data_IF_431901846366
#
_entry.id   IF_431901846366
#
_cell.length_a   1.000
_cell.length_b   1.000
_cell.length_c   1.000
_cell.angle_alpha   90.00
_cell.angle_beta   90.00
_cell.angle_gamma   90.00
#
_symmetry.space_group_name_H-M   'P 1'
#
loop_
_entity.id
_entity.type
_entity.pdbx_description
1 polymer ?
#
# COMPACT_ATOMS: atom_id res chain seq x y z
N UNK A 1 28.77 -39.54 -34.18
CA UNK A 1 30.06 -39.16 -34.32
C UNK A 1 31.04 -37.84 -33.60
N UNK A 2 30.61 -37.42 -32.48
CA UNK A 2 30.58 -37.98 -31.25
C UNK A 2 32.21 -36.69 -30.87
N UNK A 3 32.84 -36.07 -30.02
CA UNK A 3 31.76 -35.94 -28.52
C UNK A 3 31.87 -34.50 -28.10
N UNK A 4 31.27 -33.99 -26.98
CA UNK A 4 30.97 -33.74 -25.85
C UNK A 4 32.43 -33.02 -25.22
N UNK A 5 32.57 -31.62 -24.54
CA UNK A 5 33.64 -31.67 -23.53
C UNK A 5 32.80 -30.53 -22.55
N UNK A 6 32.39 -31.36 -21.68
CA UNK A 6 31.64 -30.30 -20.61
C UNK A 6 32.10 -29.18 -19.53
N UNK A 7 31.99 -28.37 -19.29
CA UNK A 7 32.22 -27.87 -18.40
C UNK A 7 30.80 -27.22 -16.93
N UNK A 8 30.70 -28.18 -15.94
CA UNK A 8 29.65 -27.82 -15.33
C UNK A 8 30.60 -26.66 -14.32
N UNK A 9 30.04 -25.72 -13.52
CA UNK A 9 30.36 -25.01 -12.30
C UNK A 9 29.02 -25.58 -11.30
N UNK A 10 29.16 -26.01 -10.47
CA UNK A 10 28.78 -26.33 -9.21
C UNK A 10 27.94 -25.17 -8.24
N UNK A 11 26.62 -25.26 -8.26
CA UNK A 11 26.40 -24.54 -6.77
C UNK A 11 26.52 -24.95 -5.28
N UNK A 12 26.99 -24.27 -4.28
CA UNK A 12 26.39 -24.43 -2.44
C UNK A 12 26.95 -22.93 -2.40
N UNK A 13 26.63 -22.29 -1.25
CA UNK A 13 25.74 -22.44 -0.41
C UNK A 13 25.71 -21.75 1.10
N UNK A 14 24.44 -21.25 1.33
CA UNK A 14 24.55 -20.38 2.91
C UNK A 14 25.17 -19.05 2.99
N UNK A 15 24.21 -18.18 2.95
CA UNK A 15 23.07 -17.82 4.41
C UNK A 15 23.92 -16.71 5.14
N UNK A 16 23.74 -15.59 5.29
CA UNK A 16 23.86 -14.73 6.68
C UNK A 16 22.06 -13.95 6.45
N UNK A 17 21.54 -14.40 6.56
CA UNK A 17 19.89 -13.60 6.99
C UNK A 17 20.19 -12.83 8.47
N UNK A 18 19.97 -12.02 8.37
CA UNK A 18 19.95 -10.64 9.49
C UNK A 18 18.42 -10.43 9.56
N UNK A 19 17.90 -11.05 10.71
CA UNK A 19 16.57 -10.97 11.00
C UNK A 19 16.17 -9.45 11.68
N UNK A 20 15.95 -8.57 10.46
CA UNK A 20 14.82 -7.76 10.90
C UNK A 20 13.37 -7.87 11.50
N UNK A 21 13.86 -7.73 12.96
CA UNK A 21 12.53 -7.25 13.96
C UNK A 21 11.40 -6.61 13.29
N UNK A 22 10.49 -8.12 13.94
CA UNK A 22 8.90 -8.16 13.73
C UNK A 22 8.49 -6.47 13.73
N UNK A 23 7.65 -6.08 13.27
CA UNK A 23 7.05 -4.36 13.71
C UNK A 23 5.39 -5.09 14.46
N UNK A 24 5.41 -4.82 15.73
CA UNK A 24 4.50 -4.50 16.59
C UNK A 24 2.81 -4.51 16.00
N UNK A 25 2.19 -5.03 16.13
CA UNK A 25 0.97 -5.24 16.00
C UNK A 25 0.20 -3.76 16.36
N UNK A 26 -0.08 -2.65 15.26
CA UNK A 26 -0.66 -1.57 15.66
C UNK A 26 -1.98 -1.59 15.46
N UNK A 27 -2.81 -1.83 16.11
CA UNK A 27 -4.10 -2.38 15.68
C UNK A 27 -4.77 -0.71 14.60
N UNK A 28 -4.90 -0.82 13.31
CA UNK A 28 -5.55 0.48 12.60
C UNK A 28 -6.46 -0.25 12.69
N UNK A 29 -7.65 0.67 13.50
CA UNK A 29 -9.10 1.27 12.90
C UNK A 29 -9.39 2.10 11.88
N UNK A 30 -9.79 1.70 10.71
CA UNK A 30 -10.26 2.64 10.22
C UNK A 30 -11.49 3.27 9.97
N UNK A 31 -12.23 3.40 11.17
CA UNK A 31 -13.25 4.00 11.34
C UNK A 31 -13.18 5.03 13.19
N UNK A 32 -11.84 5.23 13.32
CA UNK A 32 -11.64 6.54 14.48
C UNK A 32 -11.97 7.50 14.08
N UNK A 33 -13.32 8.11 14.13
CA UNK A 33 -14.07 9.65 13.86
C UNK A 33 -12.91 10.85 14.56
N UNK A 34 -12.55 11.43 13.45
CA UNK A 34 -11.50 12.54 13.31
C UNK A 34 -12.27 13.73 14.27
N UNK A 35 -12.57 13.56 15.44
CA UNK A 35 -13.15 14.78 15.96
C UNK A 35 -12.02 15.61 16.17
N UNK A 36 -12.77 16.81 15.07
CA UNK A 36 -11.96 18.41 14.93
C UNK A 36 -11.75 19.05 16.27
N UNK A 37 -11.48 19.18 16.85
CA UNK A 37 -11.74 20.77 17.97
C UNK A 37 -10.65 21.54 17.59
N UNK A 38 -11.28 22.40 17.38
CA UNK A 38 -10.95 23.51 16.55
C UNK A 38 -10.43 24.97 18.38
N UNK A 39 -9.54 24.96 17.77
CA UNK A 39 -8.81 26.71 18.20
C UNK A 39 -8.36 26.15 19.73
N UNK A 40 -7.03 26.85 19.61
CA UNK A 40 -6.38 28.45 20.27
C UNK A 40 -5.16 28.35 20.34
N UNK A 41 -4.43 29.30 19.37
CA UNK A 41 -3.01 30.19 18.53
C UNK A 41 -2.82 31.05 20.63
N UNK A 42 -1.04 30.93 20.51
CA UNK A 42 -0.68 31.92 21.22
C UNK A 42 0.01 30.69 22.26
N UNK A 43 1.40 31.15 23.03
CA UNK A 43 2.50 32.11 22.87
C UNK A 43 3.34 31.34 23.76
N UNK A 44 4.64 31.37 23.22
CA UNK A 44 6.51 31.72 24.26
C UNK A 44 5.71 31.33 25.54
N UNK A 45 7.27 30.77 26.44
CA UNK A 45 8.62 31.01 26.93
C UNK A 45 8.69 30.07 27.61
N UNK A 46 10.25 29.54 27.77
CA UNK A 46 11.15 29.18 28.52
C UNK A 46 10.53 28.44 30.07
N UNK A 47 12.09 27.71 30.38
CA UNK A 47 12.49 27.08 31.46
C UNK A 47 11.70 26.39 33.01
N UNK A 48 12.84 25.02 33.06
CA UNK A 48 13.41 24.84 34.56
C UNK A 48 12.77 23.85 35.02
N UNK A 49 13.80 22.56 35.55
CA UNK A 49 13.79 22.18 36.74
C UNK A 49 13.01 20.90 37.36
N UNK A 50 13.64 19.76 36.88
CA UNK A 50 14.11 18.63 38.38
C UNK A 50 12.81 18.30 39.17
N UNK A 51 13.16 16.91 39.08
CA UNK A 51 13.02 16.30 40.26
C UNK A 51 12.19 14.75 40.31
N UNK A 52 13.37 13.72 40.36
CA UNK A 52 13.13 12.64 41.12
C UNK A 52 11.98 11.20 40.51
N UNK A 53 12.48 10.44 40.71
CA UNK A 53 11.98 8.95 40.77
C UNK A 53 12.39 8.13 41.95
N UNK A 54 11.09 7.79 42.38
CA UNK A 54 11.12 6.23 43.36
C UNK A 54 9.69 6.86 44.35
N UNK A 55 8.97 6.17 44.69
CA UNK A 55 8.78 4.57 45.10
C UNK A 55 7.17 4.22 45.24
N UNK A 56 7.42 2.45 45.44
CA UNK A 56 6.80 1.60 45.39
C UNK A 56 5.81 1.64 45.91
N UNK A 57 4.49 0.55 45.24
CA UNK A 57 3.94 -0.62 45.66
C UNK A 57 2.64 0.04 46.93
N UNK A 58 0.88 0.11 46.22
CA UNK A 58 0.32 0.05 46.88
C UNK A 58 -1.05 -0.49 45.98
N UNK A 59 -1.59 -1.94 46.62
CA UNK A 59 -2.98 -2.73 45.74
C UNK A 59 -4.06 -2.10 46.63
N UNK A 60 -4.66 -1.21 45.58
CA UNK A 60 -6.11 -0.58 46.56
C UNK A 60 -6.77 -1.02 45.69
N UNK A 61 -8.27 -1.86 45.54
CA UNK A 61 -9.12 -2.44 45.41
C UNK A 61 -10.28 -0.86 45.68
N UNK A 62 -10.94 -0.59 45.00
CA UNK A 62 -11.82 0.62 45.07
C UNK A 62 -13.43 0.35 44.50
N UNK A 63 -14.72 -0.26 45.03
CA UNK A 63 -15.40 -0.37 44.54
C UNK A 63 -16.17 0.89 44.39
N UNK A 64 -17.40 1.34 43.60
CA UNK A 64 -18.11 2.06 43.17
C UNK A 64 -17.41 3.06 41.74
N UNK A 65 -18.10 3.62 40.94
CA UNK A 65 -19.92 3.52 40.68
C UNK A 65 -19.96 3.65 39.26
N UNK A 66 -21.54 3.23 38.88
CA UNK A 66 -21.74 3.10 37.71
C UNK A 66 -22.28 4.28 36.80
N UNK A 67 -21.72 4.85 35.92
CA UNK A 67 -21.81 5.88 35.04
C UNK A 67 -22.82 6.20 33.55
N UNK A 68 -23.44 6.62 34.54
CA UNK A 68 -25.18 7.23 33.89
C UNK A 68 -25.29 7.56 32.49
N UNK A 69 -25.14 6.58 31.57
CA UNK A 69 -25.37 6.97 30.24
C UNK A 69 -26.64 6.77 29.56
N UNK A 70 -28.00 7.15 30.61
CA UNK A 70 -28.74 6.55 30.09
C UNK A 70 -29.13 7.41 28.58
N UNK A 71 -29.30 6.68 27.17
CA UNK A 71 -29.61 7.37 26.06
C UNK A 71 -31.07 6.97 26.04
N UNK A 72 -32.09 8.19 25.92
CA UNK A 72 -33.47 8.10 25.67
C UNK A 72 -33.81 7.00 24.74
N UNK A 73 -34.45 6.59 25.42
CA UNK A 73 -35.96 5.20 24.61
C UNK A 73 -36.61 5.98 24.55
N UNK A 74 -36.99 5.69 23.00
CA UNK A 74 -37.78 5.83 22.18
C UNK A 74 -38.65 4.84 22.10
N UNK A 75 -39.93 4.75 23.25
CA UNK A 75 -41.17 4.30 23.45
C UNK A 75 -42.10 4.20 22.34
N UNK A 76 -41.77 2.78 21.52
CA UNK A 76 -42.67 2.72 20.83
C UNK A 76 -44.09 1.87 21.57
N UNK A 77 -44.65 3.07 22.11
CA UNK A 77 -45.92 2.69 23.03
C UNK A 77 -47.21 2.22 22.08
N UNK A 78 -47.40 0.97 21.56
CA UNK A 78 -48.54 0.29 20.94
C UNK A 78 -49.50 -0.03 22.33
N UNK A 79 -51.09 0.50 22.18
CA UNK A 79 -51.86 0.28 22.90
C UNK A 79 -52.85 -0.63 23.33
N UNK A 80 -52.47 -1.24 24.36
CA UNK A 80 -53.30 -1.64 25.23
C UNK A 80 -53.24 -2.98 25.57
N UNK A 81 -52.34 -3.83 26.10
CA UNK A 81 -52.51 -5.38 26.58
C UNK A 81 -51.01 -5.73 27.24
N UNK A 82 -50.85 -6.45 28.39
CA UNK A 82 -49.24 -6.44 28.51
C UNK A 82 -49.12 -7.64 27.77
N UNK A 83 -47.84 -6.93 27.27
CA UNK A 83 -47.27 -8.29 26.25
C UNK A 83 -46.57 -9.54 27.12
N UNK A 84 -47.12 -10.62 26.32
CA UNK A 84 -46.97 -11.90 27.29
C UNK A 84 -45.30 -12.64 27.01
N UNK A 85 -45.01 -12.18 26.41
CA UNK A 85 -43.55 -12.40 26.34
C UNK A 85 -42.41 -10.51 26.11
N UNK A 86 -41.91 -10.43 27.10
CA UNK A 86 -41.33 -9.10 26.75
C UNK A 86 -39.87 -9.98 27.46
N UNK A 87 -38.27 -9.10 27.13
CA UNK A 87 -37.37 -9.18 27.22
C UNK A 87 -36.51 -7.97 26.58
N UNK A 88 -35.08 -7.64 27.35
CA UNK A 88 -34.59 -6.62 26.96
C UNK A 88 -33.42 -7.35 25.89
N UNK A 89 -33.57 -6.74 25.03
CA UNK A 89 -32.34 -7.56 23.75
C UNK A 89 -31.56 -6.44 23.51
N UNK A 90 -29.96 -6.78 23.81
CA UNK A 90 -29.04 -6.58 23.52
C UNK A 90 -28.28 -6.43 22.03
N UNK A 91 -28.42 -6.01 21.29
CA UNK A 91 -28.17 -6.15 20.33
C UNK A 91 -26.69 -5.74 19.36
N UNK A 92 -26.17 -6.81 19.45
CA UNK A 92 -24.31 -7.24 19.21
C UNK A 92 -24.16 -7.25 17.32
N UNK A 93 -23.40 -6.57 16.64
CA UNK A 93 -23.28 -6.97 15.18
C UNK A 93 -22.14 -7.87 14.85
N UNK A 94 -21.61 -8.67 14.38
CA UNK A 94 -21.22 -9.61 13.68
C UNK A 94 -20.71 -9.47 12.23
N UNK A 95 -19.64 -9.82 12.04
CA UNK A 95 -19.03 -9.72 10.38
C UNK A 95 -18.86 -11.27 10.38
N UNK A 96 -18.62 -12.63 11.19
CA UNK A 96 -18.69 -13.91 11.21
C UNK A 96 -19.29 -14.34 12.03
N UNK A 97 -19.01 -15.56 12.13
CA UNK A 97 -19.94 -16.63 13.51
C UNK A 97 -19.08 -16.44 14.74
N UNK A 98 -17.62 -17.08 14.47
CA UNK A 98 -16.92 -17.27 15.69
C UNK A 98 -16.17 -15.86 16.24
N UNK A 99 -16.47 -14.97 15.50
CA UNK A 99 -16.28 -13.55 16.49
C UNK A 99 -16.30 -13.51 17.73
N UNK A 100 -14.94 -13.46 18.33
CA UNK A 100 -14.96 -13.48 20.33
C UNK A 100 -15.58 -12.16 20.72
N UNK A 101 -15.73 -10.41 20.31
CA UNK A 101 -16.07 -9.43 20.41
C UNK A 101 -16.84 -8.68 19.69
N UNK A 102 -17.88 -9.13 19.22
CA UNK A 102 -18.93 -8.50 18.58
C UNK A 102 -19.21 -7.18 19.27
N UNK A 103 -19.29 -5.79 17.88
CA UNK A 103 -19.70 -4.44 18.68
C UNK A 103 -20.94 -4.42 19.21
N UNK A 104 -21.30 -4.09 20.59
CA UNK A 104 -22.57 -3.83 20.89
C UNK A 104 -23.53 -2.42 19.90
N UNK A 105 -24.56 -2.50 19.78
CA UNK A 105 -24.63 -1.67 19.03
C UNK A 105 -26.10 -0.73 19.84
N UNK A 106 -26.91 -1.03 20.26
CA UNK A 106 -28.30 -1.06 21.19
C UNK A 106 -28.64 -1.98 21.73
N UNK A 107 -29.86 -1.56 22.67
CA UNK A 107 -30.53 -1.80 23.56
C UNK A 107 -32.05 -1.43 23.25
N UNK A 108 -32.60 -2.95 23.21
CA UNK A 108 -33.95 -2.86 22.27
C UNK A 108 -34.92 -3.42 23.43
N UNK A 109 -36.51 -3.14 24.06
CA UNK A 109 -36.94 -4.34 24.62
C UNK A 109 -37.79 -4.85 23.37
N UNK A 110 -37.38 -5.90 23.48
CA UNK A 110 -38.64 -6.84 22.50
C UNK A 110 -39.69 -7.60 23.34
N UNK A 111 -40.85 -7.36 22.46
CA UNK A 111 -42.26 -7.51 23.10
C UNK A 111 -43.38 -8.55 21.82
N UNK A 112 -43.88 -9.10 22.43
CA UNK A 112 -44.46 -9.69 21.51
C UNK A 112 -45.76 -11.13 22.80
N UNK A 113 -46.69 -11.37 21.73
CA UNK A 113 -47.74 -11.94 22.38
C UNK A 113 -47.62 -13.60 21.70
N UNK A 114 -46.58 -13.92 20.86
CA UNK A 114 -46.10 -15.02 20.08
C UNK A 114 -44.71 -14.85 19.86
N UNK A 115 -44.40 -16.39 19.66
CA UNK A 115 -43.60 -16.79 19.30
C UNK A 115 -42.57 -15.93 18.22
N UNK A 116 -43.82 -16.26 16.87
CA UNK A 116 -43.31 -15.18 15.80
C UNK A 116 -43.37 -13.44 15.85
N UNK A 117 -44.15 -12.88 16.78
CA UNK A 117 -43.96 -11.66 17.24
C UNK A 117 -42.68 -10.92 17.72
N UNK A 118 -42.52 -12.11 18.67
CA UNK A 118 -40.77 -11.91 18.83
C UNK A 118 -39.93 -11.87 17.64
N UNK A 119 -40.03 -12.93 16.70
CA UNK A 119 -39.19 -12.80 15.75
C UNK A 119 -39.36 -12.10 14.99
N UNK A 120 -40.40 -10.84 14.79
CA UNK A 120 -40.74 -9.85 14.04
C UNK A 120 -40.24 -8.65 14.81
N UNK A 121 -40.38 -8.26 16.56
CA UNK A 121 -39.50 -7.80 16.47
C UNK A 121 -37.91 -7.26 17.03
N UNK A 122 -37.78 -9.11 16.24
CA UNK A 122 -36.03 -8.95 16.77
C UNK A 122 -35.74 -8.63 15.05
N UNK A 123 -36.54 -8.92 13.95
CA UNK A 123 -35.67 -8.45 12.95
C UNK A 123 -36.09 -6.97 12.44
N UNK A 124 -37.12 -6.64 12.93
CA UNK A 124 -37.43 -5.00 12.68
C UNK A 124 -36.82 -4.12 13.58
N UNK A 125 -35.81 -4.47 14.11
CA UNK A 125 -34.69 -3.59 15.36
C UNK A 125 -33.72 -4.30 14.60
N UNK A 126 -33.51 -5.35 14.50
CA UNK A 126 -31.93 -5.40 14.46
C UNK A 126 -31.52 -5.47 12.02
N UNK A 127 -32.69 -5.27 11.34
CA UNK A 127 -32.62 -5.57 9.92
C UNK A 127 -31.50 -4.32 9.36
N UNK A 128 -31.53 -3.28 10.19
CA UNK A 128 -30.73 -2.12 9.79
C UNK A 128 -28.86 -2.64 9.95
N UNK A 129 -28.90 -3.24 10.65
CA UNK A 129 -27.41 -4.09 11.06
C UNK A 129 -26.74 -5.19 9.63
N UNK A 130 -28.16 -5.71 8.73
CA UNK A 130 -28.19 -6.69 8.19
C UNK A 130 -27.62 -5.89 6.60
N UNK A 131 -27.13 -6.81 6.04
CA UNK A 131 -26.03 -6.72 4.58
C UNK A 131 -26.77 -7.51 3.30
N UNK A 132 -26.55 -7.96 2.60
CA UNK A 132 -26.76 -8.70 1.42
C UNK A 132 -25.88 -9.83 1.52
N UNK A 133 -27.15 -11.11 1.74
CA UNK A 133 -26.40 -12.55 1.88
C UNK A 133 -25.51 -12.92 1.34
N UNK A 134 -24.91 -13.84 1.48
CA UNK A 134 -22.97 -14.60 1.33
C UNK A 134 -23.60 -15.70 1.45
N UNK A 135 -23.14 -16.71 0.34
CA UNK A 135 -23.39 -17.78 0.03
C UNK A 135 -22.08 -18.52 -0.30
N UNK A 136 -21.67 -19.66 -0.31
CA UNK A 136 -20.43 -20.01 -0.68
C UNK A 136 -20.63 -21.82 -1.72
N UNK A 137 -20.04 -21.27 -2.58
CA UNK A 137 -20.54 -22.38 -3.80
C UNK A 137 -18.85 -23.02 -3.80
N UNK A 138 -18.54 -24.21 -3.50
CA UNK A 138 -16.69 -24.77 -3.58
C UNK A 138 -15.79 -23.84 -2.73
N UNK A 139 -16.66 -23.25 -1.83
CA UNK A 139 -15.42 -22.44 -0.94
C UNK A 139 -15.18 -20.94 -1.54
N UNK A 140 -15.96 -20.58 -2.91
CA UNK A 140 -15.82 -19.56 -3.18
C UNK A 140 -17.15 -18.48 -2.46
N UNK A 141 -16.69 -17.28 -2.16
CA UNK A 141 -17.58 -16.59 -1.57
C UNK A 141 -18.61 -15.87 -3.21
N UNK A 142 -19.90 -15.66 -2.80
CA UNK A 142 -21.18 -15.11 -3.84
C UNK A 142 -22.10 -14.11 -2.70
N UNK A 143 -22.70 -13.57 -3.83
CA UNK A 143 -23.91 -12.82 -3.42
C UNK A 143 -25.06 -13.92 -3.47
N UNK A 144 -25.70 -14.15 -2.80
CA UNK A 144 -26.90 -14.55 -2.69
C UNK A 144 -27.86 -13.74 -3.82
N UNK A 145 -29.10 -14.41 -4.72
CA UNK A 145 -29.66 -13.80 -5.74
C UNK A 145 -30.93 -12.80 -4.88
N UNK A 146 -31.05 -12.66 -3.95
CA UNK A 146 -31.54 -12.14 -3.12
C UNK A 146 -30.98 -10.57 -2.39
N UNK A 147 -30.80 -9.51 -3.06
CA UNK A 147 -30.14 -8.59 -3.21
C UNK A 147 -30.72 -7.51 -2.05
N UNK A 148 -31.94 -7.76 -1.53
CA UNK A 148 -31.93 -7.30 -0.06
C UNK A 148 -32.85 -8.71 0.42
N UNK A 149 -32.14 -8.91 2.00
CA UNK A 149 -32.94 -10.25 2.65
C UNK A 149 -34.18 -9.95 3.93
N UNK A 150 -35.48 -10.34 3.13
CA UNK A 150 -36.75 -10.58 4.22
C UNK A 150 -36.36 -10.99 5.09
N UNK A 151 -38.06 -10.97 5.85
CA UNK A 151 -37.84 -12.26 7.38
C UNK A 151 -38.05 -13.18 6.92
N UNK A 152 -37.87 -13.98 5.98
CA UNK A 152 -37.67 -15.73 5.36
C UNK A 152 -36.54 -15.71 5.82
N UNK A 153 -35.26 -14.78 5.80
CA UNK A 153 -34.15 -14.82 6.31
C UNK A 153 -33.88 -14.93 7.22
N UNK A 154 -34.39 -14.40 8.48
CA UNK A 154 -34.05 -14.51 9.83
C UNK A 154 -32.86 -15.06 10.47
N UNK A 155 -33.44 -16.44 9.79
CA UNK A 155 -32.64 -17.48 11.11
C UNK A 155 -31.12 -17.31 9.89
N UNK A 156 -30.69 -16.73 8.78
CA UNK A 156 -29.55 -17.10 8.27
C UNK A 156 -28.86 -15.80 8.95
N UNK A 157 -29.88 -14.92 9.56
CA UNK A 157 -28.61 -13.19 10.10
C UNK A 157 -28.69 -13.45 11.44
N UNK A 158 -29.94 -13.87 12.39
CA UNK A 158 -29.85 -13.77 14.01
C UNK A 158 -29.84 -14.91 14.70
N UNK A 159 -28.81 -14.78 15.83
CA UNK A 159 -29.09 -15.79 16.66
C UNK A 159 -29.03 -15.31 17.85
N UNK A 160 -29.68 -15.95 18.46
CA UNK A 160 -29.72 -15.37 20.23
C UNK A 160 -28.89 -15.91 21.51
N UNK A 161 -28.42 -14.78 22.43
CA UNK A 161 -27.38 -15.71 23.64
C UNK A 161 -27.95 -15.41 24.49
N UNK A 162 -28.60 -16.17 26.07
CA UNK A 162 -28.78 -16.07 26.95
C UNK A 162 -27.46 -16.26 28.01
N UNK A 163 -27.29 -14.72 27.96
CA UNK A 163 -25.95 -14.40 29.17
C UNK A 163 -25.75 -15.17 29.92
N UNK A 164 -26.81 -15.33 30.73
CA UNK A 164 -26.94 -15.89 32.02
C UNK A 164 -26.49 -17.50 32.47
N UNK A 165 -27.10 -18.01 30.87
CA UNK A 165 -26.34 -19.87 30.97
C UNK A 165 -25.52 -19.72 29.74
N UNK A 166 -25.17 -18.44 29.33
CA UNK A 166 -24.10 -18.97 28.01
C UNK A 166 -24.33 -19.49 26.86
N UNK A 167 -25.68 -19.86 26.78
CA UNK A 167 -26.50 -20.45 25.69
C UNK A 167 -26.69 -20.39 24.49
N UNK A 168 -26.11 -20.67 23.10
CA UNK A 168 -26.84 -19.85 21.91
C UNK A 168 -28.20 -20.57 21.85
N UNK A 169 -28.64 -20.03 20.95
CA UNK A 169 -30.31 -20.87 20.09
C UNK A 169 -30.49 -19.88 19.01
N UNK A 170 -30.23 -20.71 18.37
CA UNK A 170 -31.23 -20.43 17.05
C UNK A 170 -32.46 -20.37 16.70
N UNK A 171 -33.26 -19.13 16.08
CA UNK A 171 -34.45 -18.35 16.17
C UNK A 171 -36.05 -19.67 16.05
N UNK A 172 -35.45 -20.16 15.08
CA UNK A 172 -36.11 -21.51 15.04
C UNK A 172 -36.41 -22.57 16.14
N UNK A 173 -35.55 -22.69 17.72
CA UNK A 173 -35.24 -23.62 18.56
C UNK A 173 -36.20 -22.49 19.65
N UNK A 174 -36.84 -21.51 19.59
CA UNK A 174 -37.74 -20.85 20.59
C UNK A 174 -39.00 -21.39 20.64
N UNK A 175 -39.04 -21.08 22.12
CA UNK A 175 -40.42 -22.12 22.57
C UNK A 175 -40.86 -21.46 23.32
N UNK A 176 -42.19 -21.24 23.52
CA UNK A 176 -42.95 -20.03 24.62
C UNK A 176 -42.47 -20.49 26.32
N UNK A 177 -42.06 -21.35 26.46
CA UNK A 177 -41.73 -22.05 27.88
C UNK A 177 -40.22 -21.34 28.04
N UNK A 178 -39.41 -21.00 27.14
CA UNK A 178 -38.33 -20.13 27.05
C UNK A 178 -38.40 -18.76 27.54
N UNK A 179 -39.48 -18.01 26.13
CA UNK A 179 -39.42 -16.82 25.92
C UNK A 179 -40.13 -16.59 27.68
N UNK A 180 -40.86 -17.14 28.39
CA UNK A 180 -41.51 -17.20 29.51
C UNK A 180 -40.41 -16.92 30.49
N UNK A 181 -38.86 -17.44 30.50
CA UNK A 181 -38.16 -17.42 31.33
C UNK A 181 -36.96 -16.13 31.26
N UNK A 182 -37.15 -15.93 29.99
CA UNK A 182 -36.79 -14.16 29.54
C UNK A 182 -37.16 -13.16 30.00
N UNK A 183 -38.21 -13.61 30.29
CA UNK A 183 -39.16 -11.96 31.03
C UNK A 183 -38.35 -11.38 31.85
N UNK A 184 -37.94 -10.18 31.78
CA UNK A 184 -37.51 -8.84 32.43
C UNK A 184 -35.62 -9.40 32.44
N UNK A 185 -35.35 -10.11 32.12
CA UNK A 185 -34.14 -10.75 31.32
C UNK A 185 -32.92 -10.13 30.95
N UNK A 186 -31.74 -9.49 30.37
CA UNK A 186 -31.10 -9.35 29.62
C UNK A 186 -30.63 -10.33 28.27
N UNK A 187 -31.06 -10.39 27.42
CA UNK A 187 -30.61 -11.60 26.00
C UNK A 187 -29.91 -10.74 25.67
N UNK A 188 -28.89 -11.26 24.84
CA UNK A 188 -27.96 -10.73 23.90
C UNK A 188 -28.73 -11.44 22.38
N UNK A 189 -28.55 -10.54 21.65
CA UNK A 189 -28.78 -10.64 19.87
C UNK A 189 -28.27 -10.87 18.94
N UNK A 190 -27.06 -11.41 18.75
CA UNK A 190 -26.09 -11.34 17.47
C UNK A 190 -26.51 -11.72 16.38
N UNK A 191 -26.37 -10.20 15.95
CA UNK A 191 -26.51 -10.06 14.17
C UNK A 191 -25.72 -9.86 13.39
N UNK A 192 -25.62 -11.10 12.83
CA UNK A 192 -24.26 -11.18 11.38
C UNK A 192 -24.92 -10.35 10.02
N UNK A 193 -24.11 -9.84 9.94
CA UNK A 193 -23.94 -8.81 9.14
C UNK A 193 -24.18 -9.53 7.81
N UNK A 194 -23.39 -10.64 6.88
CA UNK A 194 -23.33 -10.77 5.75
C UNK A 194 -24.11 -12.29 6.03
N UNK A 195 -24.09 -13.44 6.69
CA UNK A 195 -24.95 -14.21 6.97
C UNK A 195 -24.38 -14.97 8.26
N UNK A 196 -24.65 -15.94 8.79
CA UNK A 196 -24.04 -17.24 9.50
C UNK A 196 -23.60 -17.90 8.57
N UNK A 197 -23.47 -17.97 7.48
CA UNK A 197 -22.67 -18.98 6.36
C UNK A 197 -20.73 -18.14 6.42
N UNK A 198 -21.02 -17.24 7.01
CA UNK A 198 -19.57 -16.66 6.86
C UNK A 198 -18.67 -16.81 8.33
N UNK A 199 -18.42 -18.22 8.62
CA UNK A 199 -18.10 -18.63 9.90
C UNK A 199 -16.74 -18.19 10.32
N UNK A 200 -15.47 -17.70 9.36
CA UNK A 200 -14.41 -17.72 10.40
C UNK A 200 -13.98 -16.09 9.84
N UNK A 201 -13.02 -15.43 10.43
CA UNK A 201 -11.82 -14.24 9.60
C UNK A 201 -11.57 -14.61 8.69
N UNK A 202 -10.99 -15.76 8.36
CA UNK A 202 -10.54 -15.72 6.94
C UNK A 202 -11.14 -15.93 6.03
N UNK A 203 -12.53 -16.63 6.25
CA UNK A 203 -13.32 -16.36 5.41
C UNK A 203 -14.39 -15.31 4.80
N UNK A 204 -13.89 -14.64 6.21
CA UNK A 204 -14.73 -13.31 6.05
C UNK A 204 -13.13 -12.27 5.33
N UNK A 205 -11.84 -12.22 5.26
CA UNK A 205 -11.32 -11.69 4.61
C UNK A 205 -11.08 -11.75 2.91
N UNK A 206 -11.59 -13.26 2.63
CA UNK A 206 -12.05 -13.89 1.59
C UNK A 206 -13.10 -12.79 0.61
N UNK A 207 -14.32 -12.99 1.40
CA UNK A 207 -15.36 -12.25 1.30
C UNK A 207 -15.10 -10.61 0.93
N UNK A 208 -14.11 -10.11 1.87
CA UNK A 208 -13.80 -8.57 1.41
C UNK A 208 -13.16 -8.75 0.20
N UNK A 209 -11.70 -9.70 0.30
CA UNK A 209 -11.32 -9.22 -1.05
C UNK A 209 -11.83 -9.76 -2.11
N UNK A 210 -12.75 -10.51 -2.44
CA UNK A 210 -13.94 -11.08 -3.33
C UNK A 210 -14.54 -10.35 -3.61
N UNK A 211 -15.60 -9.78 -2.64
CA UNK A 211 -17.23 -9.36 -3.22
C UNK A 211 -17.42 -7.77 -2.42
N UNK A 212 -16.12 -7.29 -1.41
CA UNK A 212 -16.57 -5.88 -0.83
C UNK A 212 -15.53 -4.99 -1.79
N UNK A 213 -14.36 -5.81 -1.48
CA UNK A 213 -13.38 -4.71 -2.02
C UNK A 213 -12.06 -5.35 -3.00
N UNK A 214 -13.01 -5.77 -4.48
CA UNK A 214 -11.94 -6.65 -5.05
C UNK A 214 -11.19 -6.34 -6.04
N UNK A 215 -9.87 -5.72 -4.83
CA UNK A 215 -8.72 -5.26 -5.72
C UNK A 215 -8.14 -6.71 -6.43
N UNK A 216 -7.76 -5.81 -7.54
CA UNK A 216 -6.80 -6.95 -8.42
C UNK A 216 -5.29 -6.25 -7.99
N UNK A 217 -4.74 -6.20 -7.29
CA UNK A 217 -3.13 -5.80 -6.89
C UNK A 217 -2.19 -6.63 -8.07
N UNK A 218 -1.38 -5.53 -8.69
CA UNK A 218 -0.65 -6.27 -9.54
C UNK A 218 0.38 -6.59 -8.04
N UNK A 219 1.77 -6.64 -8.87
CA UNK A 219 2.66 -7.45 -7.79
C UNK A 219 3.57 -6.38 -6.71
N UNK A 220 2.63 -5.13 -7.06
CA UNK A 220 3.52 -4.54 -6.11
C UNK A 220 1.99 -4.00 -4.54
N UNK A 221 1.24 -4.30 -5.26
CA UNK A 221 -0.04 -3.86 -4.74
C UNK A 221 -1.22 -2.79 -4.80
N UNK A 222 -1.01 -2.29 -6.76
CA UNK A 222 -1.42 -1.72 -7.12
C UNK A 222 -2.20 -1.67 -7.41
N UNK A 223 -4.05 -1.09 -8.07
CA UNK A 223 -4.78 -1.41 -9.36
C UNK A 223 -3.95 -1.61 -10.19
N UNK A 224 -4.61 -2.96 -11.56
CA UNK A 224 -4.22 -3.58 -12.41
C UNK A 224 -3.87 -2.13 -13.60
N UNK A 225 -2.89 -1.66 -13.97
CA UNK A 225 -2.75 -0.05 -14.99
C UNK A 225 -3.93 -0.54 -16.30
N UNK A 226 -3.95 -1.70 -16.44
CA UNK A 226 -4.91 -1.92 -17.92
C UNK A 226 -6.07 -1.75 -17.68
N UNK A 227 -6.73 -2.63 -16.33
CA UNK A 227 -7.87 -1.94 -15.97
C UNK A 227 -8.77 -0.16 -15.31
N UNK A 228 -7.44 0.39 -14.82
CA UNK A 228 -7.51 1.94 -14.99
C UNK A 228 -7.95 2.61 -15.69
N UNK A 229 -7.11 2.36 -17.20
CA UNK A 229 -7.00 2.57 -18.43
C UNK A 229 -8.10 2.20 -18.98
N UNK A 230 -8.90 0.99 -19.15
CA UNK A 230 -10.01 0.69 -19.97
C UNK A 230 -11.10 1.75 -18.73
N UNK A 231 -11.05 1.86 -17.51
CA UNK A 231 -12.35 2.68 -17.17
C UNK A 231 -12.19 4.28 -17.16
N UNK A 232 -10.65 4.51 -17.36
CA UNK A 232 -10.25 6.04 -17.61
C UNK A 232 -10.76 6.26 -19.59
N UNK A 233 -10.48 5.44 -20.07
CA UNK A 233 -11.74 5.53 -21.40
C UNK A 233 -12.95 5.65 -21.52
N UNK A 234 -13.78 4.80 -20.47
CA UNK A 234 -14.88 4.68 -20.59
C UNK A 234 -15.41 6.12 -19.76
N UNK A 235 -14.87 6.84 -18.87
CA UNK A 235 -14.80 7.78 -18.07
C UNK A 235 -15.23 9.19 -19.07
N UNK A 236 -14.04 9.04 -20.00
CA UNK A 236 -13.46 10.13 -20.71
C UNK A 236 -14.95 10.13 -21.79
N UNK A 237 -15.24 8.96 -22.76
CA UNK A 237 -16.20 8.73 -23.16
C UNK A 237 -17.90 9.19 -23.02
N UNK A 238 -17.99 8.82 -21.83
CA UNK A 238 -18.76 9.30 -21.00
C UNK A 238 -19.24 10.65 -20.25
N UNK A 239 -18.45 11.21 -20.61
CA UNK A 239 -18.21 12.74 -19.70
C UNK A 239 -17.74 13.91 -21.03
N UNK A 240 -17.95 13.81 -21.97
CA UNK A 240 -18.07 14.60 -23.66
C UNK A 240 -17.64 16.42 -23.09
N UNK A 241 -18.30 16.72 -21.89
CA UNK A 241 -18.36 18.32 -21.42
C UNK A 241 -17.22 18.77 -20.52
N UNK A 242 -16.56 17.43 -21.02
CA UNK A 242 -14.90 17.85 -19.74
C UNK A 242 -13.80 17.37 -20.87
N UNK A 243 -12.64 18.13 -20.67
CA UNK A 243 -11.61 17.85 -21.27
C UNK A 243 -10.27 18.10 -19.90
N UNK A 244 -9.76 17.01 -20.62
CA UNK A 244 -8.17 16.89 -19.43
C UNK A 244 -7.67 16.22 -19.97
N UNK A 245 -6.14 16.24 -19.64
CA UNK A 245 -5.16 14.89 -19.93
C UNK A 245 -4.97 13.64 -19.73
N UNK A 246 -4.76 12.74 -20.47
CA UNK A 246 -5.46 11.36 -19.90
C UNK A 246 -5.01 10.89 -18.64
N UNK A 247 -3.87 11.34 -17.99
CA UNK A 247 -3.55 10.90 -16.73
C UNK A 247 -4.28 11.45 -15.68
N UNK A 248 -5.00 12.51 -16.16
CA UNK A 248 -6.45 13.26 -15.61
C UNK A 248 -7.35 12.35 -15.05
N UNK A 249 -7.54 11.51 -16.07
CA UNK A 249 -8.57 10.07 -16.44
C UNK A 249 -8.03 9.44 -15.66
N UNK A 250 -7.32 8.86 -15.71
CA UNK A 250 -6.51 7.98 -14.76
C UNK A 250 -6.18 8.44 -13.30
N UNK A 251 -6.42 9.64 -13.00
CA UNK A 251 -6.15 9.79 -11.51
C UNK A 251 -7.97 9.48 -11.48
N UNK A 252 -9.12 9.99 -11.56
CA UNK A 252 -10.53 9.72 -11.93
C UNK A 252 -10.51 8.34 -11.56
N UNK A 253 -9.71 7.37 -12.68
CA UNK A 253 -10.60 5.93 -12.64
C UNK A 253 -9.78 5.53 -11.13
N UNK A 254 -8.35 5.93 -10.54
CA UNK A 254 -7.78 5.16 -9.70
C UNK A 254 -8.62 5.49 -8.35
N UNK A 255 -9.69 6.81 -8.50
CA UNK A 255 -10.05 7.10 -7.04
C UNK A 255 -11.42 6.17 -7.37
N UNK A 256 -11.93 6.00 -8.49
CA UNK A 256 -13.25 5.00 -8.48
C UNK A 256 -13.10 3.85 -7.83
N UNK A 257 -11.93 3.36 -8.92
CA UNK A 257 -11.30 1.89 -7.91
C UNK A 257 -10.73 1.80 -6.67
N UNK A 258 -10.13 2.57 -6.19
CA UNK A 258 -9.86 2.54 -4.62
C UNK A 258 -11.00 2.92 -3.42
N UNK A 259 -12.63 2.97 -4.32
CA UNK A 259 -13.81 3.80 -3.37
C UNK A 259 -14.54 2.39 -3.57
N UNK A 260 -15.32 1.65 -2.23
CA UNK A 260 -16.15 0.32 -2.11
C UNK A 260 -16.96 -0.21 -3.35
N UNK A 261 -16.84 -1.01 -3.14
CA UNK A 261 -17.64 -1.19 -4.66
C UNK A 261 -19.33 -1.17 -5.19
N UNK A 262 -19.73 -1.08 -3.95
CA UNK A 262 -21.39 -0.85 -4.22
C UNK A 262 -21.12 0.89 -4.45
N UNK A 263 -20.27 1.84 -4.16
CA UNK A 263 -20.06 3.26 -4.65
C UNK A 263 -19.43 3.41 -6.32
N UNK A 264 -18.54 2.53 -6.78
CA UNK A 264 -17.63 2.99 -7.80
C UNK A 264 -18.95 2.82 -9.14
N UNK A 265 -20.20 2.35 -9.41
CA UNK A 265 -21.10 2.72 -10.30
C UNK A 265 -21.80 4.22 -10.11
N UNK A 266 -21.62 4.34 -9.25
CA UNK A 266 -22.43 5.31 -8.63
C UNK A 266 -21.88 6.89 -9.42
N UNK A 267 -20.35 6.36 -8.82
CA UNK A 267 -19.17 7.19 -9.05
C UNK A 267 -18.88 7.55 -10.17
N UNK A 268 -19.28 6.69 -11.45
CA UNK A 268 -19.28 6.01 -12.69
C UNK A 268 -19.65 7.35 -13.46
N UNK A 269 -20.91 7.41 -12.30
CA UNK A 269 -22.00 8.21 -13.21
C UNK A 269 -22.11 9.76 -12.80
N UNK A 270 -21.32 9.97 -11.81
CA UNK A 270 -21.65 11.78 -11.30
C UNK A 270 -20.77 12.39 -12.57
N UNK A 271 -21.65 13.77 -12.96
CA UNK A 271 -21.50 14.68 -14.01
C UNK A 271 -20.08 14.92 -13.64
N UNK A 272 -19.39 15.49 -12.51
CA UNK A 272 -18.21 15.86 -12.42
C UNK A 272 -16.94 15.20 -11.84
N UNK A 273 -15.95 15.49 -11.82
CA UNK A 273 -14.90 14.76 -10.94
C UNK A 273 -14.79 15.70 -9.68
N UNK A 274 -14.18 14.32 -8.92
CA UNK A 274 -13.98 14.63 -7.74
C UNK A 274 -13.19 16.39 -7.56
N UNK A 275 -13.45 17.27 -6.27
CA UNK A 275 -13.08 17.92 -5.78
C UNK A 275 -11.72 18.65 -6.23
N UNK A 276 -11.03 17.23 -5.40
CA UNK A 276 -9.61 17.14 -5.59
C UNK A 276 -8.58 17.27 -6.86
N UNK A 277 -9.78 16.33 -7.90
CA UNK A 277 -8.98 16.69 -8.80
C UNK A 277 -9.43 17.62 -10.37
N UNK A 278 -10.66 18.47 -9.93
CA UNK A 278 -11.11 19.18 -10.77
C UNK A 278 -10.62 20.35 -11.09
N UNK A 279 -9.09 20.70 -11.04
CA UNK A 279 -8.64 21.69 -11.41
C UNK A 279 -7.72 21.03 -12.71
N UNK A 280 -7.52 19.85 -12.67
CA UNK A 280 -7.33 19.16 -13.64
C UNK A 280 -7.99 18.50 -15.71
N UNK A 281 -9.21 19.17 -15.23
CA UNK A 281 -10.25 18.80 -16.10
C UNK A 281 -10.86 20.81 -16.34
N UNK A 282 -11.01 20.72 -17.88
CA UNK A 282 -11.81 22.04 -18.24
C UNK A 282 -13.52 21.54 -18.71
N UNK A 283 -13.92 22.65 -18.55
CA UNK A 283 -15.23 22.44 -19.37
C UNK A 283 -15.15 23.09 -20.61
N UNK A 284 -15.81 21.71 -21.89
CA UNK A 284 -16.14 21.82 -23.32
C UNK A 284 -16.73 23.55 -23.51
N UNK A 285 -17.16 23.88 -22.80
CA UNK A 285 -17.87 25.42 -22.78
C UNK A 285 -17.20 26.59 -22.78
N UNK A 286 -15.38 26.66 -22.61
CA UNK A 286 -14.42 27.77 -22.72
C UNK A 286 -14.51 27.51 -24.32
N UNK A 287 -14.78 29.02 -24.82
CA UNK A 287 -14.73 29.36 -26.30
C UNK A 287 -13.54 28.53 -26.93
N UNK A 288 -13.47 28.12 -28.25
CA UNK A 288 -12.07 27.90 -28.73
C UNK A 288 -11.03 29.00 -28.82
N UNK A 289 -11.58 30.13 -28.89
CA UNK A 289 -10.06 31.24 -28.73
C UNK A 289 -9.62 31.11 -27.61
N UNK A 290 -9.96 30.68 -26.70
CA UNK A 290 -9.26 30.66 -25.50
C UNK A 290 -8.61 29.23 -25.38
N UNK A 291 -9.03 28.49 -26.00
CA UNK A 291 -8.23 27.11 -25.98
C UNK A 291 -7.75 27.52 -26.95
N UNK A 292 -7.32 28.06 -28.41
CA UNK A 292 -6.12 28.39 -29.53
C UNK A 292 -5.21 29.07 -28.48
N UNK A 293 -5.59 30.22 -27.52
CA UNK A 293 -4.79 31.14 -27.05
C UNK A 293 -3.62 30.22 -25.86
N UNK A 294 -4.74 29.46 -24.88
CA UNK A 294 -3.82 28.44 -24.25
C UNK A 294 -2.61 27.89 -24.81
N UNK A 295 -3.58 27.01 -26.00
CA UNK A 295 -2.22 25.71 -26.96
C UNK A 295 -1.11 27.00 -27.25
N UNK A 296 -1.25 28.32 -27.64
CA UNK A 296 -0.23 29.30 -28.51
C UNK A 296 0.80 29.90 -27.65
N UNK A 297 0.26 29.77 -26.10
CA UNK A 297 1.17 30.11 -25.08
C UNK A 297 2.27 28.92 -25.15
N UNK A 298 1.32 27.95 -24.69
CA UNK A 298 2.38 26.33 -24.52
C UNK A 298 3.31 26.26 -25.57
N UNK A 299 2.91 26.34 -26.52
CA UNK A 299 3.89 26.13 -28.23
C UNK A 299 5.11 27.44 -28.38
N UNK A 300 4.63 28.47 -27.29
CA UNK A 300 5.87 29.43 -27.38
C UNK A 300 6.89 29.44 -26.07
N UNK A 301 6.05 28.72 -24.88
CA UNK A 301 7.01 28.33 -23.70
C UNK A 301 7.93 26.99 -24.29
N UNK A 302 7.46 25.83 -25.50
CA UNK A 302 8.18 24.66 -25.78
C UNK A 302 8.98 25.35 -27.19
N UNK A 303 8.79 26.07 -27.82
CA UNK A 303 9.92 26.87 -28.54
C UNK A 303 10.77 27.50 -27.94
N UNK A 304 10.30 28.03 -26.87
CA UNK A 304 11.42 28.81 -25.98
C UNK A 304 12.45 27.55 -25.25
N UNK A 305 11.98 26.63 -25.07
CA UNK A 305 13.00 25.68 -24.64
C UNK A 305 13.78 24.89 -25.43
N UNK A 306 13.18 24.67 -26.89
CA UNK A 306 13.54 23.72 -27.83
C UNK A 306 14.86 24.35 -28.17
N UNK A 307 14.49 26.16 -28.38
CA UNK A 307 15.62 26.85 -28.87
C UNK A 307 17.00 26.85 -27.75
N UNK A 308 16.52 27.00 -26.27
CA UNK A 308 17.84 26.76 -25.19
C UNK A 308 18.24 25.29 -25.39
N UNK A 309 17.92 24.07 -25.72
CA UNK A 309 18.07 23.26 -25.82
C UNK A 309 19.17 23.38 -27.35
N UNK A 310 18.95 23.86 -28.15
CA UNK A 310 19.68 23.70 -29.47
C UNK A 310 21.15 24.63 -29.31
N UNK A 311 20.86 25.78 -28.46
CA UNK A 311 22.29 26.55 -28.11
C UNK A 311 22.99 26.06 -27.21
N UNK A 312 22.78 24.82 -26.12
CA UNK A 312 23.38 24.31 -25.25
C UNK A 312 24.00 22.98 -26.26
N UNK A 313 23.34 22.26 -26.94
CA UNK A 313 24.11 21.67 -28.30
C UNK A 313 25.04 21.53 -28.83
N UNK A 314 25.05 23.31 -29.28
CA UNK A 314 25.63 23.66 -30.03
C UNK A 314 27.18 24.01 -29.58
N UNK A 315 26.78 24.76 -27.81
CA UNK A 315 27.78 25.23 -26.99
C UNK A 315 29.09 24.17 -26.87
N UNK A 316 28.10 22.77 -26.17
CA UNK A 316 29.12 21.29 -25.94
C UNK A 316 29.43 21.31 -26.98
N UNK A 317 28.91 21.24 -28.60
CA UNK A 317 29.56 21.04 -29.60
C UNK A 317 31.08 21.80 -30.09
N UNK A 318 31.48 23.05 -29.83
CA UNK A 318 32.27 24.19 -29.83
C UNK A 318 33.21 23.67 -28.63
N UNK A 319 32.93 23.42 -27.70
CA UNK A 319 33.49 22.61 -26.56
C UNK A 319 34.67 21.34 -26.87
N UNK A 320 33.53 20.29 -27.18
CA UNK A 320 34.30 19.03 -27.84
C UNK A 320 35.08 19.37 -28.92
N UNK A 321 35.15 20.49 -30.39
CA UNK A 321 36.19 20.33 -30.96
C UNK A 321 37.08 21.10 -30.66
N UNK A 322 37.15 22.60 -29.30
CA UNK A 322 37.95 22.84 -28.66
C UNK A 322 38.81 21.86 -28.45
N UNK A 323 38.54 20.47 -27.30
CA UNK A 323 38.93 19.87 -26.82
C UNK A 323 40.02 18.42 -28.00
N UNK A 324 39.59 18.55 -28.81
CA UNK A 324 39.80 17.72 -29.84
C UNK A 324 41.06 18.07 -30.31
N UNK A 325 40.87 19.81 -30.59
CA UNK A 325 42.36 20.13 -31.08
C UNK A 325 43.63 19.93 -30.46
N UNK A 326 43.36 20.28 -28.78
CA UNK A 326 43.84 20.17 -27.69
C UNK A 326 44.70 18.87 -27.80
N UNK A 327 43.79 18.07 -28.12
CA UNK A 327 44.33 15.83 -28.02
C UNK A 327 45.42 16.24 -29.66
N UNK A 328 44.87 16.60 -30.57
CA UNK A 328 45.84 16.21 -31.63
C UNK A 328 47.06 17.19 -31.53
N UNK A 329 47.19 18.47 -30.54
CA UNK A 329 48.38 18.92 -29.96
C UNK A 329 49.00 18.54 -29.31
N UNK A 330 48.73 17.71 -28.11
CA UNK A 330 49.40 16.55 -27.66
C UNK A 330 49.75 15.49 -28.18
N UNK A 331 49.63 14.58 -29.35
CA UNK A 331 49.38 13.64 -29.90
C UNK A 331 50.76 13.99 -30.78
N UNK A 332 50.69 15.22 -31.42
CA UNK A 332 51.68 15.84 -32.30
C UNK A 332 53.23 15.66 -31.66
N UNK A 333 52.86 16.34 -30.12
CA UNK A 333 53.87 16.39 -29.10
C UNK A 333 54.67 15.33 -28.82
N UNK A 334 53.78 14.48 -28.40
CA UNK A 334 54.44 13.04 -28.75
C UNK A 334 55.11 12.46 -29.29
N UNK A 335 54.85 12.53 -30.78
CA UNK A 335 55.80 12.15 -31.88
C UNK A 335 56.80 12.70 -32.22
N UNK A 336 57.04 13.88 -31.57
CA UNK A 336 58.06 14.53 -31.53
C UNK A 336 58.96 13.95 -30.66
N UNK A 337 58.68 13.75 -29.39
CA UNK A 337 59.25 13.43 -28.02
C UNK A 337 59.72 11.47 -28.54
N UNK A 338 58.94 11.13 -29.28
CA UNK A 338 59.56 9.70 -29.49
C UNK A 338 60.53 9.81 -30.52
N UNK A 339 60.45 10.87 -31.67
CA UNK A 339 61.51 11.16 -32.66
C UNK A 339 62.86 11.45 -31.98
N UNK A 340 62.57 12.23 -31.06
CA UNK A 340 63.67 12.58 -30.34
C UNK A 340 64.67 11.38 -29.64
N UNK A 341 63.66 10.45 -28.69
CA UNK A 341 63.93 9.83 -27.52
C UNK A 341 64.96 8.29 -29.28
N UNK A 342 64.57 8.29 -30.34
CA UNK A 342 65.08 7.58 -30.89
C UNK A 342 66.25 8.33 -31.71
N UNK A 343 66.85 9.23 -31.55
CA UNK A 343 67.65 9.95 -32.18
C UNK A 343 68.42 9.56 -30.96
N UNK A 344 68.18 9.93 -29.96
CA UNK A 344 68.53 9.69 -28.64
C UNK A 344 69.58 8.50 -28.22
N UNK A 345 68.67 7.78 -28.79
CA UNK A 345 68.80 5.88 -28.72
C UNK A 345 69.92 5.64 -29.61
N UNK A 346 69.99 6.28 -31.01
CA UNK A 346 70.75 5.94 -31.98
C UNK A 346 72.06 6.74 -32.11
N UNK A 347 72.35 7.93 -31.12
CA UNK A 347 73.74 8.16 -31.05
C UNK A 347 74.29 7.90 -29.59
N UNK A 348 73.62 7.02 -28.74
CA UNK A 348 73.69 6.14 -27.59
C UNK A 348 74.45 5.31 -27.72
N UNK A 349 74.12 4.49 -28.97
CA UNK A 349 74.18 3.02 -29.69
C UNK A 349 75.57 3.18 -31.08
N UNK A 350 75.86 4.30 -31.42
CA UNK A 350 77.01 4.92 -31.81
C UNK A 350 78.04 5.22 -31.19
N UNK A 351 77.80 5.82 -30.17
CA UNK A 351 78.60 6.18 -29.12
C UNK A 351 79.32 4.65 -27.85
N UNK A 352 78.42 3.70 -27.27
CA UNK A 352 78.75 2.66 -27.25
C UNK A 352 79.59 1.40 -28.27
N UNK A 353 79.28 1.87 -29.53
CA UNK A 353 80.37 1.66 -30.86
C UNK A 353 81.39 1.94 -30.50
N UNK A 354 81.58 3.11 -30.55
CA UNK A 354 82.89 4.17 -30.89
C UNK A 354 83.82 4.71 -29.57
N UNK A 355 83.06 3.98 -28.43
CA UNK A 355 83.79 3.46 -27.04
C UNK A 355 84.30 2.24 -26.81
N UNK A 356 83.99 1.20 -27.75
CA UNK A 356 84.48 -0.06 -27.85
C UNK A 356 86.13 0.09 -27.53
N UNK A 357 86.64 -0.39 -26.33
CA UNK A 357 88.44 -0.33 -26.12
C UNK A 357 88.49 -1.63 -27.46
N UNK A 358 89.79 -0.82 -28.30
CA UNK A 358 90.10 -1.61 -29.07
C UNK A 358 91.67 -2.26 -28.35
N UNK A 359 91.58 -3.71 -28.56
CA UNK A 359 93.10 -4.26 -28.51
C UNK A 359 94.02 -3.57 -29.32
N UNK A 360 94.92 -2.70 -28.14
CA UNK A 360 95.89 -2.48 -28.98
C UNK A 360 97.04 -3.30 -28.84
N UNK A 361 97.90 -3.20 -29.70
CA UNK A 361 99.25 -3.96 -29.01
C UNK A 361 99.69 -4.14 -27.52
N UNK A 362 99.57 -3.50 -26.74
CA UNK A 362 100.20 -2.83 -25.47
C UNK A 362 98.92 -3.99 -24.55
N UNK A 363 97.76 -3.91 -24.81
CA UNK A 363 96.60 -4.82 -23.88
C UNK A 363 97.17 -6.51 -24.75
N UNK A 364 97.40 -6.73 -26.13
CA UNK A 364 98.10 -7.73 -26.43
C UNK A 364 98.75 -8.62 -25.48
N UNK A 365 99.72 -7.29 -25.53
CA UNK A 365 101.15 -7.42 -24.77
C UNK A 365 101.07 -8.30 -22.95
N UNK A 366 100.21 -7.09 -22.58
CA UNK A 366 99.89 -7.48 -21.06
C UNK A 366 98.77 -8.21 -21.05
N UNK A 367 98.00 -8.84 -21.95
CA UNK A 367 97.80 -10.37 -21.95
C UNK A 367 98.36 -11.25 -21.73
N UNK A 368 99.36 -11.60 -22.91
CA UNK A 368 100.44 -12.64 -22.87
C UNK A 368 101.15 -13.01 -22.28
N UNK A 369 101.49 -11.48 -20.64
CA UNK A 369 102.49 -11.82 -19.90
C UNK A 369 101.35 -11.99 -18.68
N UNK A 370 99.88 -11.52 -19.19
CA UNK A 370 99.14 -12.12 -17.69
C UNK A 370 99.07 -14.00 -17.63
N UNK A 371 100.15 -14.38 -16.92
CA UNK A 371 99.70 -15.96 -16.40
C UNK A 371 98.92 -16.07 -15.95
N UNK A 372 97.90 -16.83 -16.10
CA UNK A 372 96.52 -17.43 -15.13
C UNK A 372 97.19 -18.00 -14.30
N UNK A 373 97.63 -17.47 -12.76
CA UNK A 373 97.55 -17.95 -11.96
C UNK A 373 96.41 -18.99 -11.27
N UNK A 374 96.78 -20.29 -10.72
CA UNK A 374 96.07 -21.05 -10.53
C UNK A 374 95.13 -20.19 -9.09
N UNK A 375 94.03 -20.07 -9.26
CA UNK A 375 93.56 -19.56 -7.59
C UNK A 375 93.83 -20.53 -6.41
N UNK A 376 94.85 -20.41 -5.44
CA UNK A 376 95.10 -21.48 -4.67
C UNK A 376 94.20 -21.28 -3.66
N UNK A 377 93.20 -20.45 -3.38
CA UNK A 377 92.63 -20.15 -2.22
C UNK A 377 91.17 -20.62 -2.37
N UNK A 378 90.54 -21.03 -3.40
CA UNK A 378 89.06 -21.38 -3.10
C UNK A 378 89.78 -22.98 -3.66
N UNK A 379 89.75 -23.97 -2.48
CA UNK A 379 89.16 -24.87 -2.41
C UNK A 379 88.08 -25.30 -1.78
#
# INVERSE_FOLDING_TARGET
MDAEEQSEMEYDDYEETEYLRDPVDIDYDPFADERVDAESTEDDSVEDGNGSKDDQGEEVQVEGEPSQNRSHVLEITRPGGEDLFSFEGVFCQRNFKNQLRPKECFVKTVCGQSVGDIIDSLWESGVSLVKRKIIFDDDVPMWADEEKPGRESVDSFMTVQDATVKKMYELRSLTPKLLQKWRGKSIKVLVHAYSTNVESSAQFKDVLKRLIAPSRPDRAGANSTVDEAALANELRDGHQHLEGHFSSWMLWASIIHGSAAHKQETMKKEANPPTMISKYFRWVGVSEAARLDSVHRGMVVANTMNARWTKQVADIKIDLSAALNLLQGAFKKIELLEAETKASTEITAAMETAVQPEENELSQLLASQVTDRRDSDHE
#
